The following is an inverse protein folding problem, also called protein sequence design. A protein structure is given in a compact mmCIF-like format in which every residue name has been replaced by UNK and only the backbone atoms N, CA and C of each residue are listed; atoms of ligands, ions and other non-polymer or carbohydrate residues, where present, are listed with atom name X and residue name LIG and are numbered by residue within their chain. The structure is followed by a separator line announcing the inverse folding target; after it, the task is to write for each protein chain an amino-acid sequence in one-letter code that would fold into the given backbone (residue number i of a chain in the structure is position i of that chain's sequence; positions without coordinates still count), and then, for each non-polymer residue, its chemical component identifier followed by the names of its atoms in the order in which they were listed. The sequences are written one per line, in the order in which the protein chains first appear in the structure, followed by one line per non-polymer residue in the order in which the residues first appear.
data_IF_052891485593
#
_entry.id   IF_052891485593
#
_cell.length_a   1.000
_cell.length_b   1.000
_cell.length_c   1.000
_cell.angle_alpha   90.00
_cell.angle_beta   90.00
_cell.angle_gamma   90.00
#
_symmetry.space_group_name_H-M   'P 1'
#
loop_
_entity.id
_entity.type
_entity.pdbx_description
1 polymer ?
#
# COMPACT_ATOMS: atom_id res chain seq x y z
N UNK A 1 -5.99 -10.67 3.77
CA UNK A 1 -6.16 -9.45 2.24
C UNK A 1 -4.74 -9.51 1.81
N UNK A 2 -4.89 -10.12 0.64
CA UNK A 2 -3.34 -9.94 -0.49
C UNK A 2 -3.08 -8.52 -0.50
N UNK A 3 -1.75 -9.09 -1.29
CA UNK A 3 -0.02 -7.58 -1.35
C UNK A 3 -1.09 -6.88 -2.17
N UNK A 4 -1.70 -7.35 -3.35
CA UNK A 4 -2.31 -6.13 -4.52
C UNK A 4 -3.13 -5.20 -3.83
N UNK A 5 -4.24 -5.80 -2.93
CA UNK A 5 -5.19 -5.37 -2.37
C UNK A 5 -4.98 -4.25 -1.40
N UNK A 6 -3.44 -4.73 -0.92
CA UNK A 6 -2.81 -3.46 -0.05
C UNK A 6 -2.77 -1.89 -0.45
N UNK A 7 -2.46 -2.52 -1.88
CA UNK A 7 -1.80 -1.80 -2.58
C UNK A 7 -3.07 -0.47 -3.06
N UNK A 8 -4.17 -1.25 -3.35
CA UNK A 8 -5.17 -0.89 -3.83
C UNK A 8 -6.13 0.03 -2.86
N UNK A 9 -5.80 -0.60 -1.38
CA UNK A 9 -6.79 0.31 -0.47
C UNK A 9 -5.77 1.58 -0.09
N UNK A 10 -3.78 1.71 -0.15
CA UNK A 10 -3.79 2.99 0.44
C UNK A 10 -4.07 3.98 -0.68
N UNK A 11 -3.88 3.80 -2.11
CA UNK A 11 -4.33 4.30 -2.88
C UNK A 11 -6.20 4.85 -3.08
N UNK A 12 -6.83 3.98 -2.67
CA UNK A 12 -7.95 4.85 -2.31
C UNK A 12 -8.29 5.25 -0.80
N UNK A 13 -7.41 5.05 -0.08
CA UNK A 13 -7.39 5.95 1.19
C UNK A 13 -7.00 7.62 0.94
N UNK A 14 -5.99 7.71 -0.18
CA UNK A 14 -5.50 8.73 -0.49
C UNK A 14 -6.56 9.61 -1.67
N UNK A 15 -7.52 8.92 -2.03
CA UNK A 15 -8.47 9.57 -3.09
C UNK A 15 -7.86 9.33 -4.27
N UNK A 16 -6.51 8.61 -4.30
CA UNK A 16 -6.12 8.56 -5.97
C UNK A 16 -7.04 7.85 -6.88
N UNK A 17 -6.95 8.49 -7.95
CA UNK A 17 -7.62 7.45 -9.44
C UNK A 17 -5.97 6.86 -9.46
N UNK A 18 -6.27 5.38 -10.46
CA UNK A 18 -5.46 4.66 -11.06
C UNK A 18 -4.59 5.67 -11.87
N UNK A 19 -4.55 6.26 -12.48
CA UNK A 19 -3.92 7.45 -13.32
C UNK A 19 -3.01 7.95 -12.17
N UNK A 20 -3.56 9.11 -11.35
CA UNK A 20 -2.43 9.99 -10.59
C UNK A 20 -1.90 9.17 -10.38
N UNK A 21 -2.29 7.59 -9.17
CA UNK A 21 -1.10 6.65 -8.53
C UNK A 21 -0.10 6.43 -9.29
N UNK A 22 -0.83 6.24 -10.87
CA UNK A 22 0.81 6.05 -11.91
C UNK A 22 1.31 7.32 -12.09
N UNK A 23 1.08 8.50 -12.25
CA UNK A 23 1.84 9.34 -12.39
C UNK A 23 2.60 9.74 -11.26
N UNK A 24 1.80 9.46 -10.03
CA UNK A 24 2.86 9.55 -8.68
C UNK A 24 3.87 8.59 -8.58
N UNK A 25 3.95 7.46 -8.93
CA UNK A 25 4.87 6.48 -8.59
C UNK A 25 5.63 6.63 -10.02
N UNK A 26 5.75 7.28 -11.20
CA UNK A 26 6.58 7.51 -12.15
C UNK A 26 6.54 6.29 -13.38
N UNK A 27 4.97 5.29 -13.29
CA UNK A 27 5.06 4.29 -13.87
C UNK A 27 3.97 4.22 -14.55
N UNK A 28 4.24 3.45 -15.62
CA UNK A 28 2.60 2.93 -16.79
C UNK A 28 1.21 3.29 -16.23
N UNK A 29 0.55 3.75 -16.25
CA UNK A 29 -1.08 3.17 -15.68
C UNK A 29 -1.17 1.79 -15.90
N UNK A 30 -1.19 0.63 -17.13
CA UNK A 30 -1.02 -0.48 -16.78
C UNK A 30 -0.22 -1.72 -16.26
N UNK A 31 0.78 -0.63 -15.85
CA UNK A 31 1.63 -1.26 -14.23
C UNK A 31 0.61 -1.20 -13.07
N UNK A 32 0.17 -0.13 -12.99
CA UNK A 32 -0.87 -0.16 -11.42
C UNK A 32 -1.48 -0.50 -11.37
N UNK A 33 -2.52 -1.30 -12.44
CA UNK A 33 -3.52 -1.61 -12.98
C UNK A 33 -3.13 -3.54 -12.86
N UNK A 34 -1.97 -3.92 -12.99
CA UNK A 34 -1.14 -5.58 -13.17
C UNK A 34 -0.48 -5.64 -11.11
N UNK A 35 -0.82 -4.93 -10.31
CA UNK A 35 -0.12 -3.90 -9.18
C UNK A 35 -0.99 -4.88 -8.32
N UNK A 36 -2.21 -3.89 -8.47
CA UNK A 36 -3.90 -3.77 -7.82
C UNK A 36 -4.22 -5.46 -8.45
N UNK A 37 -4.16 -6.05 -8.99
CA UNK A 37 -5.15 -7.11 -9.89
C UNK A 37 -4.41 -8.43 -9.29
N UNK A 38 -3.13 -8.36 -8.91
CA UNK A 38 -2.14 -9.38 -8.55
C UNK A 38 -1.45 -9.78 -9.43
N UNK A 39 -1.82 -9.61 -10.97
CA UNK A 39 -0.94 -10.12 -12.02
C UNK A 39 0.50 -9.59 -11.86
N UNK A 40 0.99 -8.93 -11.39
CA UNK A 40 2.78 -8.25 -10.85
C UNK A 40 2.85 -8.05 -10.17
N UNK A 41 3.93 -8.41 -8.95
CA UNK A 41 4.53 -7.37 -7.99
C UNK A 41 5.33 -6.21 -8.65
N UNK A 42 4.86 -5.04 -7.54
CA UNK A 42 5.47 -4.02 -7.89
C UNK A 42 7.49 -4.08 -7.91
N UNK A 43 7.97 -3.41 -8.41
CA UNK A 43 9.11 -2.85 -8.48
C UNK A 43 9.42 -2.66 -6.63
N UNK A 44 10.73 -2.86 -6.70
CA UNK A 44 11.54 -2.45 -5.37
C UNK A 44 11.29 -1.08 -5.38
N UNK A 45 11.47 0.09 -6.53
CA UNK A 45 11.84 1.36 -6.80
C UNK A 45 10.09 1.76 -6.32
N UNK A 46 9.23 1.56 -7.35
CA UNK A 46 7.80 1.31 -6.55
C UNK A 46 7.49 1.46 -5.53
N UNK A 47 7.45 0.34 -4.77
CA UNK A 47 7.44 0.33 -3.13
C UNK A 47 8.64 1.53 -2.20
N UNK A 48 9.60 1.24 -2.57
CA UNK A 48 9.98 2.68 -2.19
C UNK A 48 9.86 4.13 -2.08
N UNK A 49 8.83 4.43 -3.39
CA UNK A 49 8.00 5.75 -3.60
C UNK A 49 6.89 5.47 -2.42
N UNK A 50 6.01 4.22 -2.33
CA UNK A 50 5.14 4.01 -1.91
C UNK A 50 5.20 4.54 -0.04
N UNK A 51 6.25 3.36 0.20
CA UNK A 51 6.83 3.49 1.82
C UNK A 51 7.28 4.59 2.24
N UNK A 52 8.16 5.24 1.00
CA UNK A 52 8.80 6.59 1.48
C UNK A 52 7.75 7.64 1.62
N UNK A 53 6.45 7.83 0.68
CA UNK A 53 5.31 9.25 0.91
C UNK A 53 4.46 8.47 1.98
N UNK A 54 4.21 7.20 2.12
CA UNK A 54 3.26 7.08 2.98
C UNK A 54 3.87 5.47 4.12
N UNK A 55 4.84 6.18 4.95
CA UNK A 55 5.30 5.66 5.79
C UNK A 55 4.04 4.82 6.58
N UNK A 56 2.61 5.69 7.09
CA UNK A 56 1.96 4.56 8.24
C UNK A 56 1.44 3.55 7.50
N UNK A 57 1.61 3.30 6.20
CA UNK A 57 0.82 1.76 5.79
C UNK A 57 2.29 0.68 5.55
N UNK A 58 3.44 1.45 5.76
CA UNK A 58 4.66 0.52 5.24
C UNK A 58 4.68 -1.29 5.86
N UNK A 59 3.76 -0.66 7.49
CA UNK A 59 3.70 -2.20 8.31
C UNK A 59 2.53 -3.05 7.54
N UNK A 60 1.61 -2.23 7.16
CA UNK A 60 0.23 -3.39 6.37
C UNK A 60 0.61 -3.70 5.31
N UNK A 61 1.83 -3.16 4.44
CA UNK A 61 2.03 -3.70 3.34
C UNK A 61 2.98 -5.15 3.73
N UNK A 62 3.94 -5.07 4.78
CA UNK A 62 4.80 -6.05 4.65
C UNK A 62 4.50 -7.07 5.76
N UNK A 63 3.01 -6.88 6.60
CA UNK A 63 2.96 -7.62 7.36
C UNK A 63 1.81 -8.87 6.85
N UNK A 64 2.23 -10.10 6.44
CA UNK A 64 0.81 -10.91 5.62
C UNK A 64 0.09 -11.32 6.46
N UNK A 65 -0.22 -11.91 7.74
CA UNK A 65 -0.74 -12.50 8.68
C UNK A 65 -0.86 -11.53 10.33
N UNK A 66 -2.81 -11.38 10.35
CA UNK A 66 -3.14 -10.62 11.39
C UNK A 66 -2.88 -10.84 13.41
N UNK A 67 -1.63 -11.45 13.38
CA UNK A 67 -0.94 -11.46 14.91
C UNK A 67 -0.50 -10.61 15.42
N UNK A 68 -0.45 -9.55 14.53
CA UNK A 68 0.37 -8.07 15.14
C UNK A 68 -0.40 -6.47 14.78
N UNK A 69 -1.39 -6.84 14.30
CA UNK A 69 -2.70 -5.58 13.88
C UNK A 69 -2.94 -5.51 14.95
N UNK A 70 -3.52 -6.43 15.80
CA UNK A 70 -4.27 -6.47 17.40
C UNK A 70 -3.33 -5.69 18.03
N UNK A 71 -1.88 -6.25 18.20
CA UNK A 71 -1.41 -5.46 19.33
C UNK A 71 -1.16 -3.52 19.08
N UNK A 72 -0.90 -3.19 17.20
CA UNK A 72 -1.23 -1.78 16.89
C UNK A 72 -1.92 -0.99 17.38
N UNK A 73 -3.33 -1.90 16.98
CA UNK A 73 -4.36 -0.86 17.38
C UNK A 73 -4.93 -0.86 19.02
N UNK A 74 -4.18 -1.54 19.70
CA UNK A 74 -4.00 -1.81 21.23
C UNK A 74 -3.22 -0.73 21.86
N UNK A 75 -2.10 -0.38 21.19
CA UNK A 75 -1.13 0.45 21.66
C UNK A 75 -1.59 2.08 21.31
N UNK A 76 -2.43 2.24 20.16
CA UNK A 76 -2.92 3.24 19.23
C UNK A 76 -4.13 4.14 20.58
N UNK A 77 -5.32 2.89 21.01
CA UNK A 77 -6.30 3.29 21.87
C UNK A 77 -5.34 4.10 23.21
N UNK A 78 -4.53 2.96 23.97
CA UNK A 78 -3.70 3.26 24.96
C UNK A 78 -2.87 5.02 24.86
N UNK A 79 -2.91 5.20 23.95
CA UNK A 79 -2.41 7.08 23.86
C UNK A 79 -3.15 8.02 23.35
N UNK A 80 -4.08 7.71 23.38
CA UNK A 80 -5.66 8.60 22.84
C UNK A 80 -6.35 9.00 24.65
#
# INVERSE_FOLDING_TARGET
MKFSEKIKNIRLLQGMTQEEFSCFLGIGYASVQKYESGIRNPSYTALGIICGRFPEYTLDLVIDDISTKQIYIKQKEEKA
#
